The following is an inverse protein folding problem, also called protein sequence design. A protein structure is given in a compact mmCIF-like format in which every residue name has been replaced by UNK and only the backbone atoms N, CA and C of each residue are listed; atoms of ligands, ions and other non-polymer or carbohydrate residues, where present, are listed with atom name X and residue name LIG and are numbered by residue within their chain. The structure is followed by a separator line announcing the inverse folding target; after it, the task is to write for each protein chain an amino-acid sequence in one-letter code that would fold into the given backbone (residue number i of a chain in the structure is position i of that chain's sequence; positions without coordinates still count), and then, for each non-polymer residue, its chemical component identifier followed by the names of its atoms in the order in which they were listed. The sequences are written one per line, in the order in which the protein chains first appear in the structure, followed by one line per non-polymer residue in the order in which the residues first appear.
data_IF_340400072431
#
_entry.id   IF_340400072431
#
_cell.length_a   1.000
_cell.length_b   1.000
_cell.length_c   1.000
_cell.angle_alpha   90.00
_cell.angle_beta   90.00
_cell.angle_gamma   90.00
#
_symmetry.space_group_name_H-M   'P 1'
#
loop_
_entity.id
_entity.type
_entity.pdbx_description
1 polymer ?
#
# COMPACT_ATOMS: atom_id res chain seq x y z
N UNK A 1 5.04 -23.93 1.63
CA UNK A 1 5.11 -22.31 1.65
C UNK A 1 4.66 -21.71 2.34
N UNK A 2 4.10 -21.61 3.52
CA UNK A 2 3.07 -20.73 3.84
C UNK A 2 2.37 -19.54 3.41
N UNK A 3 2.06 -18.82 2.59
CA UNK A 3 1.24 -17.36 2.59
C UNK A 3 0.93 -16.52 3.58
N UNK A 4 1.93 -16.04 3.63
CA UNK A 4 1.70 -15.16 5.13
C UNK A 4 0.65 -13.75 4.54
N UNK A 5 -0.52 -14.08 5.20
CA UNK A 5 -1.97 -13.03 4.88
C UNK A 5 -1.74 -11.88 5.25
N UNK A 6 -0.93 -10.75 4.75
CA UNK A 6 -0.93 -9.64 5.37
C UNK A 6 -1.95 -8.66 5.27
N UNK A 7 -2.80 -8.48 6.62
CA UNK A 7 -4.17 -7.94 6.04
C UNK A 7 -4.45 -6.75 5.58
N UNK A 8 -4.84 -6.15 4.04
CA UNK A 8 -4.71 -5.17 3.28
C UNK A 8 -6.20 -4.02 3.70
N UNK A 9 -7.03 -5.13 4.81
CA UNK A 9 -8.00 -3.80 5.48
C UNK A 9 -7.68 -3.06 6.31
N UNK A 10 -6.86 -3.27 6.92
CA UNK A 10 -5.73 -2.57 8.20
C UNK A 10 -5.24 -1.14 7.62
N UNK A 11 -5.12 -0.76 6.34
CA UNK A 11 -4.60 0.39 5.36
C UNK A 11 -6.04 1.34 4.95
N UNK A 12 -6.71 0.89 5.76
CA UNK A 12 -8.61 1.74 5.18
C UNK A 12 -8.77 2.40 6.23
N UNK A 13 -8.43 3.46 6.95
CA UNK A 13 -9.34 4.31 7.99
C UNK A 13 -10.54 5.19 7.65
N UNK A 14 -11.51 4.40 8.34
CA UNK A 14 -12.75 5.11 7.82
C UNK A 14 -12.71 6.56 9.00
N UNK A 15 -13.10 7.52 8.33
CA UNK A 15 -12.91 8.76 9.53
C UNK A 15 -14.86 9.15 9.32
N UNK A 16 -15.60 8.39 9.90
CA UNK A 16 -16.98 9.15 9.85
C UNK A 16 -17.73 8.94 8.42
N UNK A 17 -17.63 9.96 7.86
CA UNK A 17 -18.29 8.84 6.46
C UNK A 17 -17.23 9.31 5.26
N UNK A 18 -15.97 9.35 5.51
CA UNK A 18 -14.57 9.55 4.63
C UNK A 18 -13.71 8.30 4.82
N UNK A 19 -13.15 7.95 3.74
CA UNK A 19 -12.39 6.03 3.43
C UNK A 19 -11.08 6.90 2.82
N UNK A 20 -10.49 6.66 3.96
CA UNK A 20 -9.01 7.49 3.74
C UNK A 20 -7.92 5.97 3.73
N UNK A 21 -7.06 6.18 2.98
CA UNK A 21 -6.02 5.33 2.62
C UNK A 21 -4.85 5.57 2.89
N UNK A 22 -4.35 5.02 4.06
CA UNK A 22 -3.19 5.02 4.72
C UNK A 22 -2.12 5.71 3.82
N UNK A 23 -2.12 4.48 2.68
CA UNK A 23 -0.37 4.73 1.69
C UNK A 23 -1.18 4.84 0.50
N UNK A 24 0.07 5.04 -0.07
CA UNK A 24 0.15 5.89 -1.36
C UNK A 24 -0.52 3.93 -2.29
N UNK A 25 -1.40 4.54 -3.34
CA UNK A 25 -1.46 3.58 -4.18
C UNK A 25 -0.61 3.21 -5.37
N UNK A 26 -0.17 1.79 -5.67
CA UNK A 26 1.39 1.90 -6.87
C UNK A 26 0.06 2.45 -8.17
N UNK A 27 0.71 3.50 -9.26
CA UNK A 27 0.21 4.32 -10.07
C UNK A 27 0.63 2.88 -10.86
N UNK A 28 1.33 1.34 -11.08
CA UNK A 28 1.77 0.89 -12.34
C UNK A 28 0.83 -0.56 -12.04
N UNK A 29 0.52 -0.54 -10.71
CA UNK A 29 0.10 -1.80 -10.44
C UNK A 29 -2.04 -1.40 -10.37
N UNK A 30 -2.39 -0.24 -10.00
CA UNK A 30 -3.50 0.37 -9.73
C UNK A 30 -4.01 -0.18 -8.49
N UNK A 31 -5.51 0.26 -8.34
CA UNK A 31 -5.99 0.21 -6.72
C UNK A 31 -6.07 -0.96 -6.07
N UNK A 32 -6.09 -1.07 -5.17
CA UNK A 32 -5.83 -2.32 -4.12
C UNK A 32 -4.33 -2.71 -3.80
N UNK A 33 -3.17 -2.11 -4.84
CA UNK A 33 -2.04 -2.60 -4.52
C UNK A 33 -0.92 -1.37 -3.62
N UNK A 34 -1.14 -1.26 -2.48
CA UNK A 34 -0.41 -0.54 -1.62
C UNK A 34 0.89 -0.61 -2.06
N UNK A 35 1.81 0.62 -1.56
CA UNK A 35 3.53 0.91 -1.45
C UNK A 35 3.47 0.90 -0.33
N UNK A 36 4.95 0.31 -0.34
CA UNK A 36 5.47 0.11 1.73
C UNK A 36 6.02 0.89 1.48
N UNK A 37 5.74 2.20 2.57
CA UNK A 37 6.45 2.92 3.25
C UNK A 37 7.91 2.69 3.83
N UNK A 38 8.80 3.15 3.67
CA UNK A 38 9.78 3.09 4.53
C UNK A 38 10.41 4.34 4.64
N UNK A 39 11.54 4.53 5.42
CA UNK A 39 11.71 5.89 6.26
C UNK A 39 12.60 6.80 4.86
N UNK A 40 13.34 6.03 3.81
CA UNK A 40 13.98 6.63 2.50
C UNK A 40 13.32 6.32 1.13
N UNK A 41 12.03 5.38 1.36
CA UNK A 41 11.78 5.18 -0.23
C UNK A 41 10.05 4.37 0.12
N UNK A 42 9.04 4.58 -0.98
CA UNK A 42 8.02 3.82 -1.32
C UNK A 42 8.42 2.44 -2.25
N UNK A 43 7.80 1.03 -2.22
CA UNK A 43 8.40 0.37 -2.67
C UNK A 43 7.11 -0.67 -2.92
N UNK A 44 6.91 -1.08 -4.04
CA UNK A 44 6.04 -2.23 -4.81
C UNK A 44 6.36 -3.65 -4.83
N UNK A 45 5.64 -4.15 -3.91
CA UNK A 45 6.07 -5.64 -3.85
C UNK A 45 5.57 -6.45 -4.84
N UNK A 46 4.64 -5.96 -5.88
CA UNK A 46 4.08 -6.43 -6.73
C UNK A 46 5.05 -6.24 -8.61
N UNK A 47 5.17 -5.24 -8.30
CA UNK A 47 5.96 -4.49 -9.87
C UNK A 47 7.73 -3.95 -9.50
N UNK A 48 7.87 -3.91 -8.43
CA UNK A 48 9.27 -3.78 -7.98
C UNK A 48 9.24 -1.50 -8.36
N UNK A 49 8.43 -1.54 -8.31
CA UNK A 49 8.51 -0.08 -8.79
C UNK A 49 8.78 0.69 -7.32
N UNK A 50 9.84 1.61 -7.55
CA UNK A 50 10.34 2.84 -6.24
C UNK A 50 10.01 4.19 -6.43
N UNK A 51 9.58 4.48 -5.37
CA UNK A 51 9.85 6.23 -5.11
C UNK A 51 10.12 6.84 -4.23
N UNK A 52 11.76 7.43 -4.47
CA UNK A 52 12.25 8.22 -3.26
C UNK A 52 11.33 8.83 -2.50
N UNK A 53 11.17 9.07 -0.97
CA UNK A 53 9.96 9.76 -0.50
C UNK A 53 10.44 11.48 -0.28
#
# INVERSE_FOLDING_TARGET
MAKKSYPIHEKYIIEGDTLKRKNKTCPRCGPGVFLAEHQDRYTCGKCGYMEKK
#
